data_IF_766551594395
#
_entry.id   IF_766551594395
#
_cell.length_a   1.000
_cell.length_b   1.000
_cell.length_c   1.000
_cell.angle_alpha   90.00
_cell.angle_beta   90.00
_cell.angle_gamma   90.00
#
_symmetry.space_group_name_H-M   'P 1'
#
loop_
_entity.id
_entity.type
_entity.pdbx_description
1 polymer ?
#
# COMPACT_ATOMS: atom_id res chain seq x y z
N UNK A 1 -8.15 25.95 0.91
CA UNK A 1 -6.98 25.77 1.77
C UNK A 1 -7.51 25.23 3.18
N UNK A 2 -7.83 23.71 3.40
CA UNK A 2 -7.54 23.20 4.84
C UNK A 2 -6.91 23.99 5.79
N UNK A 3 -7.62 24.62 6.60
CA UNK A 3 -7.42 25.22 7.59
C UNK A 3 -6.62 24.61 8.93
N UNK A 4 -5.81 23.49 8.59
CA UNK A 4 -5.55 22.96 9.65
C UNK A 4 -3.89 22.94 9.90
N UNK A 5 -3.40 23.08 11.15
CA UNK A 5 -2.00 22.36 11.71
C UNK A 5 -1.68 21.23 10.51
N UNK A 6 -0.61 21.39 9.42
CA UNK A 6 -0.31 20.25 8.55
C UNK A 6 -0.51 19.18 9.61
N UNK A 7 -1.03 18.31 9.13
CA UNK A 7 -1.58 16.79 9.75
C UNK A 7 -0.05 16.01 10.06
N UNK A 8 0.63 15.72 9.05
CA UNK A 8 2.08 15.23 8.75
C UNK A 8 3.08 15.75 9.72
N UNK A 9 3.43 17.20 9.90
CA UNK A 9 4.09 17.88 10.91
C UNK A 9 3.74 17.18 12.68
N UNK A 10 2.64 17.60 12.74
CA UNK A 10 1.82 17.04 13.80
C UNK A 10 2.15 16.03 14.38
N UNK A 11 1.70 15.00 13.14
CA UNK A 11 2.13 13.48 13.19
C UNK A 11 3.56 13.20 13.42
N UNK A 12 4.28 13.54 13.15
CA UNK A 12 6.17 13.89 12.93
C UNK A 12 6.32 14.26 14.32
N UNK A 13 6.41 15.54 14.93
CA UNK A 13 6.76 15.81 16.09
C UNK A 13 5.88 14.51 17.22
N UNK A 14 4.57 14.36 17.26
CA UNK A 14 4.26 13.25 18.51
C UNK A 14 5.22 12.07 18.11
N UNK A 15 5.58 11.53 17.41
CA UNK A 15 6.48 10.23 17.21
C UNK A 15 7.45 10.46 17.49
N UNK A 16 8.20 11.97 17.03
CA UNK A 16 9.48 12.30 17.61
C UNK A 16 9.75 12.43 19.37
N UNK A 17 8.54 13.21 19.88
CA UNK A 17 8.61 13.08 21.16
C UNK A 17 8.60 11.72 22.08
N UNK A 18 7.51 10.73 21.08
CA UNK A 18 7.37 9.22 21.83
C UNK A 18 8.85 8.77 21.81
N UNK A 19 9.47 8.38 20.58
CA UNK A 19 10.33 7.63 20.36
C UNK A 19 11.65 8.06 19.56
N UNK A 20 12.22 9.26 20.21
CA UNK A 20 13.05 10.46 19.73
C UNK A 20 14.34 10.01 20.29
N UNK A 21 14.46 9.42 21.68
CA UNK A 21 15.03 8.77 22.62
C UNK A 21 15.97 7.68 21.87
N UNK A 22 15.76 7.01 20.81
CA UNK A 22 15.71 5.96 20.11
C UNK A 22 17.59 6.63 18.76
N UNK A 23 16.86 7.58 18.88
CA UNK A 23 18.03 8.19 17.77
C UNK A 23 19.28 8.36 17.95
N UNK A 24 20.34 7.40 17.37
CA UNK A 24 21.72 7.33 17.48
C UNK A 24 22.01 6.08 18.03
N UNK A 25 20.68 5.55 18.43
CA UNK A 25 21.41 3.88 19.12
C UNK A 25 21.33 3.06 17.99
N UNK A 26 21.48 1.91 18.74
CA UNK A 26 21.71 0.49 17.61
C UNK A 26 20.03 -0.07 17.77
N UNK A 27 19.64 -0.70 16.66
CA UNK A 27 18.45 -1.21 16.29
C UNK A 27 18.39 -2.10 17.70
N UNK A 28 19.35 -3.29 17.95
CA UNK A 28 19.38 -3.54 19.26
C UNK A 28 18.72 -3.44 20.53
N UNK A 29 19.29 -1.96 20.99
CA UNK A 29 18.63 -1.29 21.99
C UNK A 29 17.33 -0.49 22.03
N UNK A 30 16.82 -0.96 20.92
CA UNK A 30 15.32 -0.35 21.17
C UNK A 30 14.24 -0.91 21.80
N UNK A 31 13.40 -0.50 22.62
CA UNK A 31 12.16 -0.89 23.05
C UNK A 31 11.31 -2.04 22.48
N UNK A 32 10.75 -3.06 23.15
CA UNK A 32 10.67 -3.76 22.01
C UNK A 32 9.28 -4.08 22.51
N UNK A 33 8.42 -4.81 21.17
CA UNK A 33 8.16 -5.13 20.16
C UNK A 33 8.69 -3.43 19.20
N UNK A 34 9.28 -3.23 18.23
CA UNK A 34 9.10 -1.92 17.63
C UNK A 34 9.25 -2.53 16.33
N UNK A 35 8.98 -1.31 15.22
CA UNK A 35 8.69 -1.86 13.50
C UNK A 35 9.72 -0.69 13.25
N UNK A 36 11.12 -1.70 12.70
CA UNK A 36 12.18 -1.45 12.08
C UNK A 36 12.23 -1.31 10.34
N UNK A 37 12.99 -0.07 10.13
CA UNK A 37 13.09 0.51 8.50
C UNK A 37 14.59 0.35 7.90
N UNK A 38 14.77 -0.29 7.38
CA UNK A 38 16.15 0.20 7.17
C UNK A 38 16.00 0.32 5.47
N UNK A 39 16.32 1.62 5.47
CA UNK A 39 16.19 2.81 4.53
C UNK A 39 16.80 2.80 2.95
N UNK A 40 18.38 1.69 3.62
CA UNK A 40 19.08 1.34 2.11
C UNK A 40 18.45 0.18 1.48
N UNK A 41 17.94 -0.48 2.19
CA UNK A 41 17.65 -1.59 1.69
C UNK A 41 16.11 -1.26 0.66
N UNK A 42 14.99 -0.43 1.44
CA UNK A 42 14.12 -0.10 1.03
C UNK A 42 14.58 1.02 -0.55
N UNK A 43 15.53 1.45 0.14
CA UNK A 43 15.96 2.57 -1.23
C UNK A 43 16.46 1.58 -2.88
N UNK A 44 17.24 0.74 -2.30
CA UNK A 44 17.84 -0.17 -3.57
C UNK A 44 16.34 -0.91 -3.84
N UNK A 45 15.15 -1.03 -3.04
CA UNK A 45 14.05 -1.83 -3.63
C UNK A 45 13.19 -1.24 -4.88
N UNK A 46 13.49 0.23 -4.67
CA UNK A 46 12.12 1.04 -5.06
C UNK A 46 13.54 1.59 -6.60
N UNK A 47 14.66 1.33 -6.37
CA UNK A 47 15.53 1.76 -7.62
C UNK A 47 15.25 0.56 -8.45
N UNK A 48 15.49 -0.76 -7.98
CA UNK A 48 15.42 -1.72 -8.81
C UNK A 48 13.40 -1.89 -9.24
N UNK A 49 12.64 -1.74 -8.83
CA UNK A 49 11.29 -1.51 -9.39
C UNK A 49 11.52 -0.61 -10.45
N UNK A 50 11.74 0.21 -10.38
CA UNK A 50 11.82 1.52 -11.35
C UNK A 50 13.20 1.00 -12.51
N UNK A 51 13.82 0.79 -12.12
CA UNK A 51 15.18 0.17 -13.62
C UNK A 51 14.26 -0.73 -13.89
N UNK A 52 13.55 -2.46 -13.57
CA UNK A 52 13.11 -3.09 -14.03
C UNK A 52 11.83 -2.96 -15.21
N UNK A 53 11.19 -1.64 -14.74
CA UNK A 53 9.72 -1.23 -15.73
C UNK A 53 10.20 -0.21 -16.87
N UNK A 54 11.51 0.81 -16.50
CA UNK A 54 12.12 1.31 -17.42
C UNK A 54 12.61 0.47 -18.54
N UNK A 55 13.54 -0.91 -18.40
CA UNK A 55 14.05 -1.44 -19.09
C UNK A 55 12.68 -2.50 -20.08
N UNK A 56 11.43 -2.57 -19.35
CA UNK A 56 10.66 -3.31 -19.93
C UNK A 56 9.65 -2.23 -21.26
N UNK A 57 9.94 -0.94 -20.89
CA UNK A 57 9.51 0.13 -22.03
C UNK A 57 8.33 0.41 -21.98
N UNK A 58 7.20 -0.16 -21.03
CA UNK A 58 5.56 0.02 -21.37
C UNK A 58 4.42 0.34 -20.77
N UNK A 59 4.80 0.43 -19.08
CA UNK A 59 3.93 0.97 -18.05
C UNK A 59 4.71 1.48 -17.18
N UNK A 60 4.42 2.82 -16.73
CA UNK A 60 5.06 3.35 -15.23
C UNK A 60 4.63 2.59 -14.09
N UNK A 61 5.13 3.20 -13.05
CA UNK A 61 4.60 2.72 -11.68
C UNK A 61 4.06 3.68 -10.68
N UNK A 62 2.48 3.19 -10.27
CA UNK A 62 1.66 4.10 -9.65
C UNK A 62 1.91 3.17 -7.98
N UNK A 63 2.91 3.56 -7.37
CA UNK A 63 2.88 2.59 -6.31
C UNK A 63 1.71 3.04 -4.81
N UNK A 64 1.58 1.67 -4.64
CA UNK A 64 0.23 1.65 -3.41
C UNK A 64 0.62 1.82 -2.18
N UNK A 65 0.51 3.32 -1.73
CA UNK A 65 0.84 3.91 -0.42
C UNK A 65 0.36 2.63 1.12
N UNK A 66 -1.08 1.78 0.52
CA UNK A 66 -1.27 1.13 1.70
C UNK A 66 -0.07 0.06 2.77
N UNK A 67 0.44 0.00 1.83
CA UNK A 67 1.88 -1.32 1.92
C UNK A 67 2.51 -0.82 3.13
N UNK A 68 3.00 0.96 3.22
CA UNK A 68 3.95 1.54 4.21
C UNK A 68 3.58 2.57 4.75
N UNK A 69 2.17 3.21 4.33
CA UNK A 69 1.25 4.49 5.09
C UNK A 69 2.73 5.68 5.68
N UNK A 70 4.05 5.79 4.45
CA UNK A 70 5.14 6.41 5.00
C UNK A 70 5.33 7.35 3.96
N UNK A 71 4.35 8.83 4.40
CA UNK A 71 4.88 10.08 3.22
C UNK A 71 6.27 10.22 2.96
N UNK A 72 7.28 9.79 3.43
CA UNK A 72 8.91 9.65 3.58
C UNK A 72 9.25 8.58 2.30
N UNK A 73 8.46 7.62 2.19
CA UNK A 73 9.12 6.46 1.47
C UNK A 73 8.32 6.50 0.30
N UNK A 74 6.87 7.39 0.27
CA UNK A 74 5.87 8.56 -1.12
C UNK A 74 6.68 9.27 -1.61
N UNK A 75 7.43 10.01 -0.74
CA UNK A 75 8.52 10.78 -1.65
C UNK A 75 9.32 10.23 -2.45
N UNK A 76 10.37 8.91 -2.28
CA UNK A 76 11.50 8.79 -2.13
C UNK A 76 10.92 7.95 -3.70
N UNK A 77 9.51 7.39 -3.70
CA UNK A 77 8.95 6.45 -5.28
C UNK A 77 8.76 7.33 -6.07
N UNK A 78 8.03 8.98 -6.03
CA UNK A 78 8.04 9.59 -6.97
C UNK A 78 9.21 10.32 -7.33
N UNK A 79 10.16 10.17 -6.30
CA UNK A 79 11.55 10.64 -6.97
C UNK A 79 12.62 10.35 -7.39
N UNK A 80 11.81 8.39 -7.69
CA UNK A 80 12.33 7.18 -7.87
C UNK A 80 11.29 7.53 -9.59
N UNK A 81 10.72 8.13 -10.14
CA UNK A 81 10.44 8.16 -10.84
C UNK A 81 8.63 7.73 -11.50
N UNK A 82 8.54 7.37 -10.28
CA UNK A 82 6.67 7.36 -9.89
C UNK A 82 5.85 8.43 -10.89
N UNK A 83 4.58 8.15 -11.53
CA UNK A 83 3.72 9.10 -12.18
C UNK A 83 2.57 9.41 -11.23
N UNK A 84 2.23 9.09 -9.82
CA UNK A 84 1.42 9.34 -9.19
C UNK A 84 1.81 8.53 -7.89
N UNK A 85 0.82 8.56 -7.09
CA UNK A 85 0.53 7.51 -6.07
C UNK A 85 -0.72 6.56 -6.34
N UNK A 86 -0.98 5.77 -5.67
CA UNK A 86 -2.37 4.92 -5.46
C UNK A 86 -2.71 5.03 -3.76
N UNK A 87 -4.01 4.92 -3.33
CA UNK A 87 -4.08 4.54 -1.67
C UNK A 87 -5.35 3.67 -2.10
N UNK A 88 -5.89 3.13 -1.07
CA UNK A 88 -6.95 2.64 -0.52
C UNK A 88 -8.15 3.60 0.09
N UNK A 89 -8.04 4.39 0.86
CA UNK A 89 -8.90 5.40 1.46
C UNK A 89 -8.42 7.02 0.89
N UNK A 90 -9.60 7.34 1.48
CA UNK A 90 -9.83 8.93 1.58
C UNK A 90 -8.67 9.71 2.37
N UNK A 91 -8.35 8.97 3.69
CA UNK A 91 -7.46 9.61 4.46
C UNK A 91 -6.18 9.32 3.93
N UNK A 92 -5.89 8.67 3.24
CA UNK A 92 -4.21 8.28 2.89
C UNK A 92 -4.12 9.64 1.98
N UNK A 93 -5.30 9.76 0.98
CA UNK A 93 -5.12 10.83 -0.05
C UNK A 93 -4.82 12.06 0.79
N UNK A 94 -5.62 12.41 1.71
CA UNK A 94 -5.51 13.69 2.36
C UNK A 94 -4.33 13.67 3.36
N UNK A 95 -3.72 12.72 3.35
CA UNK A 95 -2.39 12.62 4.35
C UNK A 95 -1.30 13.12 2.86
N UNK A 96 -1.11 12.73 1.70
CA UNK A 96 -0.22 12.38 0.67
C UNK A 96 -0.67 14.32 0.27
N UNK A 97 -1.42 14.54 0.33
CA UNK A 97 -1.67 15.85 0.01
C UNK A 97 -1.00 16.80 1.24
N UNK A 98 -1.27 16.66 2.17
CA UNK A 98 -0.59 17.56 3.01
C UNK A 98 0.69 17.58 3.10
N UNK A 99 1.15 16.37 2.53
CA UNK A 99 2.68 15.73 2.52
C UNK A 99 3.43 16.93 1.27
N UNK A 100 2.64 17.46 0.61
CA UNK A 100 3.25 18.20 -0.92
C UNK A 100 2.80 17.18 -2.01
N UNK A 101 2.14 15.57 -1.40
CA UNK A 101 2.40 15.43 -2.81
C UNK A 101 0.81 15.18 -3.78
N UNK A 102 1.05 15.20 -5.16
CA UNK A 102 -0.20 15.21 -6.53
C UNK A 102 -0.29 14.08 -7.07
N UNK A 103 -1.46 13.87 -7.98
CA UNK A 103 -1.61 12.67 -8.66
C UNK A 103 -1.82 11.52 -7.55
N UNK A 104 -3.07 11.67 -6.58
CA UNK A 104 -3.68 10.96 -6.10
C UNK A 104 -4.52 10.23 -6.52
N UNK A 105 -4.55 9.12 -6.86
CA UNK A 105 -5.73 8.18 -6.88
C UNK A 105 -5.92 6.87 -6.02
N UNK A 106 -7.63 7.48 -5.76
CA UNK A 106 -7.87 6.35 -4.48
C UNK A 106 -8.45 5.23 -5.48
N UNK A 107 -8.22 4.34 -5.29
CA UNK A 107 -8.31 2.98 -5.86
C UNK A 107 -9.53 2.48 -5.59
N UNK A 108 -10.16 2.52 -4.73
CA UNK A 108 -11.48 2.26 -3.49
C UNK A 108 -12.82 2.77 -4.09
N UNK A 109 -13.83 2.33 -3.99
CA UNK A 109 -15.47 2.86 -4.23
C UNK A 109 -15.19 3.43 -3.01
N UNK A 110 -15.86 5.17 -3.64
CA UNK A 110 -16.20 5.62 -2.21
C UNK A 110 -17.25 6.52 -2.00
N UNK A 111 -18.25 5.35 -1.07
CA UNK A 111 -19.61 5.95 -1.67
C UNK A 111 -20.30 6.96 -0.14
N UNK A 112 -19.54 6.80 0.60
CA UNK A 112 -19.99 7.48 1.99
C UNK A 112 -20.42 9.21 1.64
N UNK A 113 -20.82 10.01 1.78
CA UNK A 113 -21.16 11.87 1.56
C UNK A 113 -19.92 12.35 1.75
N UNK A 114 -19.52 12.30 3.09
CA UNK A 114 -18.17 13.13 3.65
C UNK A 114 -17.05 12.54 2.94
N UNK A 115 -16.98 11.41 2.35
CA UNK A 115 -15.96 11.17 2.48
C UNK A 115 -15.60 11.64 0.61
N UNK A 116 -16.81 11.29 -0.22
CA UNK A 116 -16.81 11.88 -1.34
C UNK A 116 -16.75 13.60 -1.47
N UNK A 117 -17.30 14.47 -0.42
CA UNK A 117 -17.19 15.31 -0.34
C UNK A 117 -15.93 16.54 0.07
N UNK A 118 -14.89 15.60 0.77
CA UNK A 118 -13.40 15.63 0.96
C UNK A 118 -12.90 15.03 -0.45
N UNK A 119 -12.76 14.71 -1.21
CA UNK A 119 -12.10 14.24 -2.78
C UNK A 119 -12.55 15.35 -3.46
N UNK A 120 -13.85 15.66 -3.27
CA UNK A 120 -13.80 17.37 -4.40
C UNK A 120 -13.64 17.88 -3.61
N UNK A 121 -13.33 19.05 -2.82
CA UNK A 121 -12.12 19.92 -2.12
C UNK A 121 -10.58 19.16 -2.40
N UNK A 122 -10.36 18.13 -2.28
CA UNK A 122 -9.19 17.66 -2.70
C UNK A 122 -8.47 18.09 -3.98
N UNK A 123 -9.90 17.82 -5.12
CA UNK A 123 -9.71 17.70 -5.94
C UNK A 123 -9.62 19.42 -6.89
N UNK A 124 -9.92 20.17 -5.69
CA UNK A 124 -9.80 21.69 -6.36
C UNK A 124 -8.51 22.61 -6.37
N UNK A 125 -7.82 21.65 -5.95
CA UNK A 125 -6.04 21.97 -5.86
C UNK A 125 -5.19 21.16 -6.10
N UNK A 126 -5.63 19.93 -6.30
CA UNK A 126 -4.76 18.61 -7.22
C UNK A 126 -5.58 17.46 -7.63
N UNK A 127 -4.39 17.35 -8.60
CA UNK A 127 -5.18 15.88 -9.38
C UNK A 127 -5.54 14.74 -8.59
N UNK A 128 -6.66 14.42 -8.39
CA UNK A 128 -7.55 13.34 -7.98
C UNK A 128 -8.19 12.79 -8.84
N UNK A 129 -7.90 11.15 -8.49
CA UNK A 129 -8.50 10.21 -9.56
C UNK A 129 -9.49 8.90 -8.05
N UNK A 130 -10.80 8.52 -8.66
CA UNK A 130 -11.40 7.80 -7.67
C UNK A 130 -11.60 6.76 -8.90
N UNK A 131 -11.99 5.36 -7.91
CA UNK A 131 -12.11 4.26 -9.03
C UNK A 131 -13.80 4.81 -9.00
N UNK A 132 -14.72 4.07 -9.68
CA UNK A 132 -16.34 4.01 -9.86
C UNK A 132 -16.34 2.50 -10.59
N UNK A 133 -17.61 2.05 -10.31
CA UNK A 133 -18.00 0.98 -10.62
C UNK A 133 -19.77 0.44 -11.25
N UNK A 134 -20.40 1.53 -10.27
CA UNK A 134 -21.96 2.50 -10.54
C UNK A 134 -22.07 3.29 -10.60
N UNK A 135 -23.40 3.67 -11.64
CA UNK A 135 -23.83 5.21 -11.62
C UNK A 135 -24.17 5.81 -11.16
N UNK A 136 -25.11 5.82 -9.61
CA UNK A 136 -25.29 6.17 -8.70
C UNK A 136 -23.89 6.77 -8.18
N UNK A 137 -22.83 5.89 -7.79
CA UNK A 137 -21.81 6.58 -7.52
C UNK A 137 -21.10 7.82 -8.37
N UNK A 138 -21.02 7.20 -9.38
CA UNK A 138 -20.51 8.15 -10.16
C UNK A 138 -21.12 9.49 -10.16
N UNK A 139 -22.72 9.65 -10.31
CA UNK A 139 -23.24 10.91 -9.58
C UNK A 139 -23.23 11.87 -8.67
N UNK A 140 -22.97 10.74 -7.16
CA UNK A 140 -23.06 11.47 -6.37
C UNK A 140 -21.62 11.81 -6.13
N UNK A 141 -20.17 11.58 -6.62
CA UNK A 141 -19.17 12.39 -7.14
C UNK A 141 -19.20 13.59 -7.84
N UNK A 142 -19.76 13.43 -9.31
CA UNK A 142 -20.41 14.65 -9.60
C UNK A 142 -20.68 16.11 -8.78
N UNK A 143 -22.14 15.56 -8.34
CA UNK A 143 -22.76 16.60 -7.86
C UNK A 143 -21.89 16.88 -6.57
N UNK A 144 -21.01 16.61 -5.79
CA UNK A 144 -19.87 16.59 -5.22
C UNK A 144 -18.46 17.84 -5.43
N UNK A 145 -18.06 17.30 -6.66
CA UNK A 145 -17.30 18.01 -7.39
C UNK A 145 -17.83 19.23 -7.95
N UNK A 146 -19.24 19.51 -8.95
CA UNK A 146 -20.09 20.68 -9.13
C UNK A 146 -19.97 21.79 -7.78
N UNK A 147 -20.40 20.81 -6.73
CA UNK A 147 -20.47 21.79 -5.51
C UNK A 147 -19.27 22.25 -4.99
N UNK A 148 -18.13 22.01 -5.22
CA UNK A 148 -16.73 21.96 -4.65
C UNK A 148 -16.18 23.31 -5.99
N UNK A 149 -16.83 23.26 -6.87
CA UNK A 149 -16.20 23.68 -7.88
C UNK A 149 -14.76 22.92 -9.00
N UNK A 150 -14.57 21.73 -8.43
CA UNK A 150 -13.82 21.33 -8.65
C UNK A 150 -13.88 20.00 -9.72
N UNK A 151 -12.86 19.24 -10.26
CA UNK A 151 -12.90 18.11 -11.19
C UNK A 151 -12.17 16.87 -10.98
N UNK A 152 -13.04 15.80 -10.89
CA UNK A 152 -12.29 14.83 -10.27
C UNK A 152 -12.30 13.92 -11.30
N UNK A 153 -11.27 13.17 -11.47
CA UNK A 153 -10.64 11.97 -12.58
C UNK A 153 -11.30 10.88 -12.68
N UNK A 154 -11.99 9.93 -13.40
CA UNK A 154 -12.46 8.81 -12.78
C UNK A 154 -12.10 7.75 -13.42
N UNK A 155 -11.88 6.75 -12.73
CA UNK A 155 -11.39 5.20 -13.46
C UNK A 155 -12.17 4.37 -13.03
N UNK A 156 -13.07 3.94 -14.35
CA UNK A 156 -14.09 2.69 -14.06
C UNK A 156 -13.63 1.31 -13.46
N UNK A 157 -13.66 0.89 -12.57
CA UNK A 157 -13.03 -0.18 -12.26
C UNK A 157 -13.69 -1.49 -12.68
N UNK A 158 -12.72 -2.54 -13.36
CA UNK A 158 -13.23 -3.70 -13.68
C UNK A 158 -12.68 -4.68 -13.27
N UNK A 159 -13.82 -5.51 -12.88
CA UNK A 159 -13.62 -6.83 -12.36
C UNK A 159 -12.64 -8.02 -13.08
N UNK A 160 -11.37 -8.29 -12.88
CA UNK A 160 -10.51 -9.35 -13.49
C UNK A 160 -10.92 -10.32 -13.00
N UNK A 161 -11.59 -10.82 -12.42
CA UNK A 161 -11.42 -12.63 -11.78
C UNK A 161 -11.35 -12.33 -10.08
N UNK A 162 -11.50 -11.05 -9.44
CA UNK A 162 -11.53 -11.23 -7.98
C UNK A 162 -12.87 -11.12 -7.16
N UNK A 163 -13.81 -11.27 -7.86
CA UNK A 163 -15.07 -11.19 -7.66
C UNK A 163 -15.62 -10.05 -6.19
N UNK A 164 -14.67 -9.05 -6.43
CA UNK A 164 -14.85 -7.75 -5.33
C UNK A 164 -15.23 -6.49 -5.75
N UNK A 165 -14.71 -5.88 -6.30
CA UNK A 165 -15.35 -4.66 -7.10
C UNK A 165 -15.12 -4.42 -8.57
N UNK A 166 -15.85 -3.70 -9.03
CA UNK A 166 -15.64 -3.61 -10.45
C UNK A 166 -16.73 -4.10 -11.46
N UNK A 167 -17.33 -3.33 -12.69
CA UNK A 167 -18.34 -3.88 -13.38
C UNK A 167 -17.65 -5.62 -13.83
N UNK A 168 -18.79 -6.22 -14.26
CA UNK A 168 -18.87 -7.49 -15.15
C UNK A 168 -17.89 -7.99 -16.19
N UNK A 169 -18.61 -6.73 -16.87
CA UNK A 169 -18.63 -7.10 -18.58
C UNK A 169 -18.01 -5.64 -19.28
N UNK A 170 -17.30 -5.86 -20.36
CA UNK A 170 -17.37 -4.75 -20.86
C UNK A 170 -18.24 -4.22 -21.69
N UNK A 171 -19.51 -4.56 -21.73
CA UNK A 171 -20.66 -3.32 -21.88
C UNK A 171 -20.90 -2.77 -20.59
N UNK A 172 -21.09 -3.45 -19.39
CA UNK A 172 -21.25 -2.52 -18.61
C UNK A 172 -19.89 -1.32 -18.59
N UNK A 173 -18.75 -1.52 -18.22
CA UNK A 173 -17.53 -0.56 -18.56
C UNK A 173 -18.28 0.50 -19.66
N UNK A 174 -18.30 0.39 -20.71
CA UNK A 174 -18.22 0.63 -21.79
C UNK A 174 -19.90 2.01 -21.58
N UNK A 175 -20.65 1.80 -20.75
CA UNK A 175 -22.03 2.42 -20.33
C UNK A 175 -21.70 3.25 -19.68
N UNK A 176 -21.12 2.65 -18.20
CA UNK A 176 -20.35 3.82 -17.43
C UNK A 176 -19.82 4.87 -17.74
N UNK A 177 -18.67 4.83 -18.34
CA UNK A 177 -17.45 5.71 -19.21
C UNK A 177 -18.14 6.41 -19.89
N UNK A 178 -19.61 6.17 -20.10
CA UNK A 178 -20.47 7.11 -21.55
C UNK A 178 -21.02 8.33 -20.51
N UNK A 179 -21.68 7.06 -19.65
CA UNK A 179 -22.14 7.92 -18.42
C UNK A 179 -21.16 9.45 -17.65
N UNK A 180 -20.11 8.57 -16.83
CA UNK A 180 -19.25 9.35 -16.40
C UNK A 180 -18.70 10.54 -16.94
N UNK A 181 -19.04 10.25 -19.14
CA UNK A 181 -18.33 11.77 -19.61
C UNK A 181 -19.67 12.57 -19.87
N UNK A 182 -21.00 12.68 -19.54
CA UNK A 182 -22.08 13.47 -19.61
C UNK A 182 -22.11 13.74 -18.22
N UNK A 183 -21.33 13.64 -17.47
CA UNK A 183 -21.65 14.10 -16.07
C UNK A 183 -20.28 15.08 -15.69
N UNK A 184 -21.21 16.62 -15.06
CA UNK A 184 -20.64 17.57 -14.92
C UNK A 184 -19.28 17.21 -13.32
N UNK A 185 -18.24 18.07 -13.67
CA UNK A 185 -17.42 17.57 -12.68
C UNK A 185 -16.66 16.55 -12.78
N UNK A 186 -16.51 15.86 -13.63
CA UNK A 186 -15.64 14.64 -13.82
C UNK A 186 -14.98 14.49 -15.04
N UNK A 187 -14.07 14.07 -15.01
CA UNK A 187 -13.47 13.32 -16.18
C UNK A 187 -12.95 12.23 -16.32
N UNK A 188 -13.27 11.44 -17.37
CA UNK A 188 -13.05 9.47 -17.36
C UNK A 188 -11.54 9.96 -18.07
N UNK A 189 -10.93 9.14 -17.31
CA UNK A 189 -9.35 8.58 -17.49
C UNK A 189 -8.94 7.42 -18.06
N UNK A 190 -9.81 6.72 -17.46
CA UNK A 190 -9.14 5.34 -18.26
C UNK A 190 -9.95 4.24 -17.85
N UNK A 191 -9.37 2.88 -17.44
CA UNK A 191 -10.11 1.84 -16.58
C UNK A 191 -9.23 1.46 -15.42
N UNK A 192 -9.54 0.93 -14.76
CA UNK A 192 -8.65 -0.01 -13.52
C UNK A 192 -8.76 -1.29 -13.33
N UNK A 193 -7.89 -2.36 -12.67
CA UNK A 193 -8.20 -3.47 -12.41
C UNK A 193 -7.31 -4.17 -11.51
N UNK A 194 -7.53 -5.24 -10.68
CA UNK A 194 -6.55 -6.18 -10.07
C UNK A 194 -6.86 -7.34 -9.80
N UNK A 195 -5.72 -8.00 -10.71
CA UNK A 195 -5.88 -9.67 -10.89
C UNK A 195 -5.11 -9.81 -9.27
N UNK A 196 -6.09 -9.63 -8.33
CA UNK A 196 -5.41 -9.96 -6.83
C UNK A 196 -5.88 -11.46 -6.73
N UNK A 197 -6.54 -11.90 -7.24
CA UNK A 197 -6.45 -13.53 -6.92
C UNK A 197 -5.43 -14.56 -7.43
N UNK A 198 -4.57 -13.72 -8.00
CA UNK A 198 -3.85 -14.20 -8.64
C UNK A 198 -2.69 -14.72 -7.56
N UNK A 199 -2.61 -13.18 -6.36
CA UNK A 199 -1.73 -13.73 -5.79
C UNK A 199 -1.88 -14.91 -4.47
N UNK A 200 -3.01 -15.48 -4.62
CA UNK A 200 -3.57 -16.49 -3.93
C UNK A 200 -3.24 -17.74 -4.75
N UNK A 201 -2.51 -17.79 -5.71
CA UNK A 201 -2.06 -18.65 -6.29
C UNK A 201 -0.57 -19.16 -5.99
N UNK A 202 -0.11 -20.23 -5.67
CA UNK A 202 1.20 -20.16 -5.12
C UNK A 202 2.29 -20.93 -6.56
N UNK A 203 0.94 -21.84 -7.09
CA UNK A 203 1.82 -22.16 -8.52
C UNK A 203 1.96 -21.24 -9.50
N UNK A 204 2.97 -20.84 -9.61
CA UNK A 204 3.77 -19.65 -10.51
C UNK A 204 3.57 -20.04 -11.81
N UNK A 205 3.21 -20.84 -12.23
CA UNK A 205 2.88 -21.46 -14.10
C UNK A 205 1.11 -20.97 -13.95
N UNK A 206 0.37 -21.80 -13.07
CA UNK A 206 -0.95 -21.33 -13.08
C UNK A 206 -1.31 -20.02 -12.52
N UNK A 207 -0.27 -19.24 -11.88
CA UNK A 207 -0.63 -17.80 -11.83
C UNK A 207 -0.14 -16.63 -13.04
N UNK A 208 0.73 -17.13 -13.21
CA UNK A 208 0.90 -16.47 -15.08
C UNK A 208 -0.15 -16.96 -15.85
N UNK A 209 -0.69 -17.75 -16.00
CA UNK A 209 -1.87 -18.41 -16.71
C UNK A 209 -3.74 -17.51 -16.16
N UNK A 210 -3.69 -17.46 -14.85
CA UNK A 210 -4.66 -16.49 -14.53
C UNK A 210 -4.08 -14.88 -14.74
N UNK A 211 -2.91 -14.49 -14.67
CA UNK A 211 -2.61 -13.25 -14.82
C UNK A 211 -3.32 -12.89 -16.48
N UNK A 212 -2.60 -13.89 -16.94
CA UNK A 212 -2.92 -13.57 -18.77
C UNK A 212 -4.61 -13.57 -19.33
N UNK A 213 -4.88 -14.81 -18.54
CA UNK A 213 -6.18 -14.58 -18.77
C UNK A 213 -6.93 -13.27 -18.00
N UNK A 214 -7.27 -12.60 -17.24
CA UNK A 214 -7.13 -11.17 -16.73
C UNK A 214 -7.14 -10.03 -16.92
N UNK A 215 -5.89 -10.04 -17.91
CA UNK A 215 -4.85 -8.94 -18.62
C UNK A 215 -5.71 -8.94 -19.93
N UNK A 216 -5.92 -10.21 -20.49
CA UNK A 216 -6.73 -10.16 -21.77
C UNK A 216 -8.23 -9.73 -22.05
N UNK A 217 -8.64 -9.86 -20.78
CA UNK A 217 -10.20 -9.32 -20.25
C UNK A 217 -9.71 -7.78 -20.11
N UNK A 218 -8.93 -7.29 -19.47
CA UNK A 218 -8.87 -6.03 -19.05
C UNK A 218 -8.59 -4.89 -20.23
N UNK A 219 -7.82 -5.59 -21.20
CA UNK A 219 -7.28 -5.33 -22.10
C UNK A 219 -8.21 -4.95 -23.56
N UNK A 220 -8.92 -5.74 -23.48
CA UNK A 220 -9.67 -6.15 -24.65
C UNK A 220 -11.26 -5.19 -24.10
N UNK A 221 -11.89 -4.87 -22.79
CA UNK A 221 -12.31 -3.66 -22.39
C UNK A 221 -11.59 -2.51 -22.93
N UNK A 222 -10.67 -2.11 -22.72
CA UNK A 222 -10.14 -0.84 -23.04
C UNK A 222 -10.26 -0.99 -24.54
N UNK A 223 -9.90 -1.99 -25.07
CA UNK A 223 -9.79 -1.95 -26.95
C UNK A 223 -11.75 -1.84 -27.46
N UNK A 224 -12.31 -2.18 -26.95
CA UNK A 224 -14.03 -1.30 -26.94
C UNK A 224 -14.32 -0.10 -26.83
N UNK A 225 -13.60 0.46 -25.37
CA UNK A 225 -14.30 1.29 -25.17
C UNK A 225 -13.33 2.89 -26.41
N UNK A 226 -12.15 2.26 -26.95
CA UNK A 226 -11.71 3.10 -27.83
C UNK A 226 -12.16 2.42 -29.19
N UNK A 227 -12.53 1.74 -29.91
CA UNK A 227 -13.76 1.52 -30.77
C UNK A 227 -14.77 2.00 -30.69
N UNK A 228 -15.57 2.46 -29.94
CA UNK A 228 -16.38 3.34 -29.33
C UNK A 228 -16.09 4.88 -29.47
N UNK A 229 -14.91 5.46 -29.87
CA UNK A 229 -13.79 6.71 -29.28
C UNK A 229 -14.19 7.91 -28.14
N UNK A 230 -14.38 6.38 -27.58
CA UNK A 230 -13.80 6.54 -26.03
C UNK A 230 -12.15 6.31 -25.70
N UNK A 231 -10.97 7.56 -25.33
CA UNK A 231 -10.08 7.29 -25.47
C UNK A 231 -9.57 6.56 -23.97
N UNK A 232 -9.05 5.64 -23.73
CA UNK A 232 -8.53 4.98 -22.44
C UNK A 232 -6.90 5.07 -22.16
N UNK A 233 -7.06 6.59 -21.39
CA UNK A 233 -5.58 7.35 -21.23
C UNK A 233 -4.96 6.30 -20.56
N UNK A 234 -5.51 5.57 -19.18
CA UNK A 234 -4.78 5.24 -18.54
C UNK A 234 -5.41 3.75 -18.09
N UNK A 235 -4.47 2.93 -18.13
CA UNK A 235 -5.01 1.31 -17.78
C UNK A 235 -4.45 0.88 -16.88
N UNK A 236 -4.44 1.16 -15.70
CA UNK A 236 -4.18 0.52 -14.52
C UNK A 236 -4.29 -0.71 -13.59
N UNK A 237 -2.98 -1.87 -13.41
CA UNK A 237 -3.29 -2.86 -13.05
C UNK A 237 -2.19 -3.51 -12.35
N UNK A 238 -1.88 -4.75 -12.03
CA UNK A 238 -0.95 -5.39 -11.37
C UNK A 238 -0.56 -5.02 -9.99
N UNK A 239 -0.23 -6.02 -9.29
CA UNK A 239 0.30 -6.35 -8.08
C UNK A 239 1.59 -6.42 -7.89
N UNK A 240 2.72 -6.90 -6.79
CA UNK A 240 3.88 -7.35 -6.66
C UNK A 240 4.07 -8.64 -7.44
N UNK A 241 2.62 -9.32 -7.09
CA UNK A 241 2.88 -10.89 -7.09
C UNK A 241 2.68 -10.87 -8.90
N UNK A 242 2.44 -10.08 -9.68
CA UNK A 242 2.21 -10.16 -11.45
C UNK A 242 3.14 -9.04 -12.10
N UNK A 243 3.79 -8.43 -11.47
CA UNK A 243 3.89 -6.95 -12.10
C UNK A 243 5.03 -7.40 -12.78
N UNK A 244 6.04 -7.75 -12.67
CA UNK A 244 6.67 -8.63 -14.29
C UNK A 244 5.95 -8.61 -15.18
N UNK A 245 4.89 -9.94 -15.75
CA UNK A 245 4.08 -10.02 -16.05
C UNK A 245 3.08 -8.84 -16.77
N UNK A 246 2.14 -8.04 -16.09
CA UNK A 246 1.52 -7.45 -16.02
C UNK A 246 1.84 -6.07 -16.32
N UNK A 247 3.35 -5.60 -16.41
CA UNK A 247 3.89 -4.51 -16.89
C UNK A 247 4.20 -4.58 -18.20
N UNK A 248 4.86 -6.05 -18.97
CA UNK A 248 5.13 -6.73 -20.13
C UNK A 248 3.72 -6.96 -21.21
N UNK A 249 2.45 -6.45 -20.55
CA UNK A 249 1.13 -7.02 -21.20
C UNK A 249 1.24 -5.76 -21.99
N UNK A 250 0.77 -5.80 -23.11
CA UNK A 250 0.29 -5.10 -24.47
C UNK A 250 -0.63 -3.94 -24.13
N UNK A 251 -1.08 -3.21 -23.85
CA UNK A 251 -2.05 -1.99 -23.53
C UNK A 251 -2.32 -1.86 -21.86
N UNK A 252 -1.40 -2.30 -21.11
CA UNK A 252 -1.58 -1.83 -19.69
C UNK A 252 -0.54 -1.01 -19.52
N UNK A 253 -0.89 0.28 -19.15
CA UNK A 253 0.31 1.75 -19.05
C UNK A 253 0.47 1.77 -17.43
N UNK A 254 -0.28 1.50 -16.47
CA UNK A 254 0.33 1.84 -15.28
C UNK A 254 0.29 0.74 -14.06
N UNK A 255 1.32 0.13 -13.42
CA UNK A 255 1.47 -0.96 -11.82
C UNK A 255 1.15 0.21 -10.97
N UNK A 256 0.30 -1.10 -9.60
CA UNK A 256 -0.14 -0.53 -8.84
C UNK A 256 0.78 -1.15 -7.63
N UNK A 257 2.19 -1.69 -7.99
CA UNK A 257 2.54 -2.57 -6.88
C UNK A 257 2.82 -1.84 -5.48
N UNK A 258 2.92 -2.10 -4.21
CA UNK A 258 2.99 -1.56 -3.11
C UNK A 258 3.88 -2.16 -2.59
N UNK A 259 4.25 -3.45 -1.96
CA UNK A 259 4.67 -4.10 -0.78
C UNK A 259 6.44 -4.15 -1.20
N UNK A 260 7.04 -4.21 -2.50
CA UNK A 260 8.17 -4.49 -3.28
C UNK A 260 8.77 -3.18 -2.34
N UNK A 261 8.12 -1.86 -1.89
CA UNK A 261 9.15 -0.99 -1.15
C UNK A 261 9.76 -1.78 0.28
N UNK A 262 9.10 -2.30 0.99
CA UNK A 262 9.07 -3.16 2.21
C UNK A 262 9.22 -4.66 2.19
N UNK A 263 8.66 -4.99 1.59
CA UNK A 263 8.69 -6.44 1.42
C UNK A 263 8.49 -7.45 2.53
N UNK A 264 7.85 -8.78 2.10
CA UNK A 264 7.39 -9.55 3.30
C UNK A 264 7.67 -10.99 3.09
N UNK A 265 7.73 -12.18 3.42
CA UNK A 265 7.95 -13.04 3.94
C UNK A 265 6.57 -13.72 2.17
N UNK A 266 5.46 -13.24 2.45
CA UNK A 266 3.95 -13.70 1.79
C UNK A 266 4.84 -13.45 0.32
N UNK A 267 4.73 -12.35 0.10
CA UNK A 267 5.55 -12.00 -1.11
C UNK A 267 6.58 -12.39 -2.14
N UNK A 268 8.10 -12.70 -1.20
CA UNK A 268 9.04 -12.94 -1.30
C UNK A 268 9.17 -13.75 -2.65
N UNK A 269 8.31 -15.32 -2.57
CA UNK A 269 8.65 -16.22 -3.48
C UNK A 269 7.96 -15.75 -4.85
N UNK A 270 6.85 -14.78 -4.74
CA UNK A 270 6.54 -14.36 -5.93
C UNK A 270 6.73 -13.45 -6.76
N UNK A 271 7.72 -12.47 -5.42
CA UNK A 271 8.80 -11.52 -6.49
C UNK A 271 10.41 -11.31 -6.08
N UNK A 272 11.10 -12.40 -6.24
CA UNK A 272 12.23 -12.65 -5.93
C UNK A 272 13.17 -11.47 -6.45
N UNK A 273 13.79 -11.07 -5.44
CA UNK A 273 15.50 -9.69 -5.98
C UNK A 273 14.23 -8.92 -4.62
N UNK A 274 13.55 -8.49 -4.39
CA UNK A 274 13.78 -7.13 -3.47
C UNK A 274 14.06 -8.04 -2.22
N UNK A 275 14.61 -7.04 -1.62
CA UNK A 275 14.70 -7.13 -0.37
C UNK A 275 13.87 -6.79 1.04
N UNK A 276 13.91 -7.98 2.52
CA UNK A 276 13.06 -7.45 3.38
C UNK A 276 13.86 -6.20 4.32
N UNK A 277 13.05 -4.78 3.38
CA UNK A 277 13.65 -3.93 4.59
C UNK A 277 12.73 -3.09 5.42
N UNK A 278 12.02 -4.01 6.07
CA UNK A 278 10.66 -3.89 7.21
C UNK A 278 11.07 -5.06 8.03
N UNK A 279 11.28 -5.07 9.44
CA UNK A 279 11.61 -6.04 10.44
C UNK A 279 10.65 -5.59 12.11
N UNK A 280 10.26 -6.60 12.26
CA UNK A 280 9.85 -6.52 14.14
C UNK A 280 10.62 -6.99 14.97
N UNK A 281 11.38 -5.48 15.61
CA UNK A 281 12.56 -6.08 16.34
C UNK A 281 11.89 -6.29 17.65
N UNK A 282 11.73 -7.05 18.26
CA UNK A 282 11.75 -8.12 19.42
C UNK A 282 12.70 -8.34 20.32
N UNK A 283 12.34 -9.06 21.62
CA UNK A 283 13.34 -9.43 22.72
C UNK A 283 12.76 -10.85 23.21
N UNK A 284 13.52 -11.47 23.61
CA UNK A 284 13.38 -13.15 24.05
C UNK A 284 12.83 -13.08 25.39
N UNK A 285 11.66 -13.30 25.80
CA UNK A 285 11.60 -13.05 27.11
C UNK A 285 11.37 -14.23 27.95
N UNK A 286 11.63 -15.97 26.99
CA UNK A 286 11.75 -16.90 27.84
C UNK A 286 11.98 -17.78 27.06
N UNK A 287 13.56 -18.50 27.49
CA UNK A 287 13.80 -19.62 26.77
C UNK A 287 13.82 -20.90 27.44
N UNK A 288 13.06 -22.37 26.65
CA UNK A 288 12.95 -23.48 27.29
C UNK A 288 13.86 -24.22 26.19
N UNK A 289 14.22 -25.86 26.83
CA UNK A 289 15.09 -26.73 25.82
C UNK A 289 14.65 -26.81 24.51
N UNK A 290 13.28 -26.31 24.23
CA UNK A 290 12.45 -26.54 22.68
C UNK A 290 12.08 -25.57 22.19
N UNK A 291 11.99 -24.38 22.78
CA UNK A 291 11.42 -23.29 22.43
C UNK A 291 11.54 -21.74 23.02
N UNK A 292 11.63 -20.91 22.12
CA UNK A 292 11.94 -19.42 22.12
C UNK A 292 10.98 -18.86 21.73
N UNK A 293 10.56 -17.64 23.27
CA UNK A 293 9.42 -16.94 23.52
C UNK A 293 9.75 -15.61 23.27
N UNK A 294 9.12 -14.75 22.30
CA UNK A 294 9.37 -13.31 21.87
C UNK A 294 8.51 -12.30 22.60
N UNK A 295 8.36 -11.13 22.83
CA UNK A 295 7.69 -9.98 23.22
C UNK A 295 6.72 -9.48 22.10
N UNK A 296 7.02 -9.91 20.85
CA UNK A 296 6.06 -9.41 19.80
C UNK A 296 4.80 -10.84 19.44
N UNK A 297 3.64 -10.55 19.62
CA UNK A 297 2.73 -11.19 19.46
C UNK A 297 1.65 -11.09 18.16
N UNK A 298 0.45 -11.29 17.82
CA UNK A 298 -0.62 -10.56 16.84
C UNK A 298 -0.93 -9.59 16.72
N UNK A 299 -0.47 -8.79 18.22
CA UNK A 299 -0.96 -7.33 18.25
C UNK A 299 0.06 -6.35 17.87
N UNK A 300 1.32 -7.20 17.46
CA UNK A 300 2.77 -6.54 16.85
C UNK A 300 2.89 -7.14 15.62
N UNK A 301 3.12 -7.77 14.90
CA UNK A 301 2.92 -8.67 13.73
C UNK A 301 1.56 -9.52 13.34
N UNK A 302 1.31 -8.68 12.14
CA UNK A 302 -0.07 -9.26 11.98
C UNK A 302 0.28 -10.53 10.83
N UNK A 303 -0.69 -11.47 10.66
CA UNK A 303 -1.05 -12.92 9.63
C UNK A 303 0.62 -13.63 10.25
N UNK A 304 0.92 -14.20 11.54
CA UNK A 304 2.03 -14.55 11.87
C UNK A 304 2.45 -15.79 11.01
N UNK A 305 1.60 -16.60 10.33
CA UNK A 305 1.88 -17.71 9.91
C UNK A 305 3.24 -18.02 8.97
N UNK A 306 3.47 -17.21 8.53
CA UNK A 306 4.86 -17.24 7.66
C UNK A 306 5.64 -16.56 8.44
N UNK A 307 5.87 -15.81 9.16
CA UNK A 307 6.99 -15.41 10.05
C UNK A 307 8.10 -15.76 10.24
N UNK A 308 9.38 -15.45 10.22
CA UNK A 308 10.86 -15.61 9.69
C UNK A 308 11.85 -14.48 11.01
N UNK A 309 12.88 -15.78 11.22
CA UNK A 309 13.67 -14.78 12.66
C UNK A 309 14.89 -14.60 11.86
N UNK A 310 15.59 -13.44 11.43
CA UNK A 310 16.92 -12.86 11.05
C UNK A 310 17.95 -14.01 11.33
N UNK A 311 17.93 -14.69 10.92
CA UNK A 311 19.91 -15.30 11.27
C UNK A 311 19.59 -16.17 12.12
N UNK A 312 18.69 -17.09 12.04
CA UNK A 312 18.02 -17.83 12.91
C UNK A 312 16.96 -18.92 12.07
N UNK A 313 17.08 -19.35 10.91
CA UNK A 313 16.54 -20.38 10.25
C UNK A 313 15.45 -21.54 11.07
N UNK A 314 16.52 -22.25 11.70
CA UNK A 314 16.27 -23.08 12.84
C UNK A 314 14.80 -23.16 13.13
N UNK A 315 14.67 -21.63 13.96
CA UNK A 315 13.39 -21.42 14.24
C UNK A 315 12.09 -21.27 13.36
N UNK A 316 11.35 -22.51 14.07
CA UNK A 316 9.95 -22.29 12.97
C UNK A 316 8.65 -21.49 14.42
N UNK A 317 7.72 -21.46 13.92
CA UNK A 317 6.78 -20.32 14.36
C UNK A 317 5.79 -21.63 14.87
N UNK A 318 5.71 -22.01 15.65
CA UNK A 318 4.44 -22.65 16.68
C UNK A 318 2.70 -22.35 16.69
N UNK A 319 3.32 -20.73 17.07
CA UNK A 319 1.93 -20.20 17.24
C UNK A 319 2.21 -18.89 17.61
N UNK A 320 0.80 -17.79 17.62
CA UNK A 320 1.27 -16.44 18.19
C UNK A 320 -0.07 -15.96 18.83
N UNK A 321 0.25 -15.62 20.13
CA UNK A 321 -0.96 -15.51 21.18
C UNK A 321 -0.62 -13.97 21.20
N UNK A 322 -1.57 -13.38 22.20
CA UNK A 322 -1.69 -11.92 21.68
C UNK A 322 -0.67 -11.00 21.87
N UNK A 323 0.40 -11.43 22.42
CA UNK A 323 1.78 -10.46 23.02
C UNK A 323 3.00 -11.11 22.78
N UNK A 324 3.02 -12.59 22.29
CA UNK A 324 3.86 -13.47 22.52
C UNK A 324 4.03 -14.40 20.97
N UNK A 325 5.37 -14.61 20.43
CA UNK A 325 5.68 -14.99 19.47
C UNK A 325 6.18 -16.40 20.22
N UNK A 326 6.08 -17.25 19.86
CA UNK A 326 6.26 -18.53 20.50
C UNK A 326 6.92 -19.77 18.92
N UNK A 327 8.57 -19.88 19.07
CA UNK A 327 8.89 -20.77 18.35
C UNK A 327 9.32 -21.79 18.98
N UNK A 328 9.58 -22.82 18.04
CA UNK A 328 10.11 -24.00 18.16
C UNK A 328 11.99 -24.19 18.19
N UNK A 329 12.75 -24.09 18.82
CA UNK A 329 14.55 -24.15 19.06
C UNK A 329 14.86 -25.70 18.87
N UNK A 330 16.09 -25.74 18.10
CA UNK A 330 16.32 -26.77 18.58
C UNK A 330 17.30 -26.68 19.30
N UNK A 331 17.63 -28.11 20.42
CA UNK A 331 18.83 -28.28 21.55
C UNK A 331 20.00 -27.39 20.77
N UNK A 332 20.56 -26.64 21.96
CA UNK A 332 22.13 -25.83 21.59
C UNK A 332 21.41 -24.53 21.01
N UNK A 333 20.38 -24.02 20.35
CA UNK A 333 20.02 -22.57 20.24
C UNK A 333 20.75 -21.73 20.80
N UNK A 334 21.77 -20.61 20.78
CA UNK A 334 22.49 -19.54 21.57
C UNK A 334 21.57 -18.73 21.82
N UNK A 335 20.37 -18.27 21.46
CA UNK A 335 19.99 -17.51 22.23
C UNK A 335 19.07 -17.92 23.30
N UNK A 336 19.48 -16.33 24.24
CA UNK A 336 19.31 -16.40 25.57
C UNK A 336 18.02 -15.21 26.04
N UNK A 337 17.40 -15.50 27.28
CA UNK A 337 16.58 -14.41 27.41
C UNK A 337 17.26 -12.39 27.79
N UNK A 338 16.80 -12.13 26.94
CA UNK A 338 17.35 -10.38 26.87
C UNK A 338 17.92 -10.54 25.54
N UNK A 339 17.93 -11.15 24.79
CA UNK A 339 18.53 -11.13 23.26
C UNK A 339 17.52 -10.37 22.37
N UNK A 340 18.35 -9.70 21.86
CA UNK A 340 17.09 -8.50 20.54
C UNK A 340 17.67 -9.88 18.95
N UNK A 341 15.96 -9.77 18.50
CA UNK A 341 15.73 -10.39 17.22
C UNK A 341 14.81 -9.58 16.31
N UNK A 342 15.19 -10.20 15.18
CA UNK A 342 14.46 -9.01 14.29
C UNK A 342 13.95 -10.02 13.56
N UNK A 343 11.91 -10.00 13.64
CA UNK A 343 11.11 -10.41 12.65
C UNK A 343 10.95 -10.16 11.06
N UNK A 344 10.88 -10.86 10.44
CA UNK A 344 10.32 -10.66 8.88
C UNK A 344 8.92 -11.05 8.80
N UNK A 345 8.19 -9.96 8.75
CA UNK A 345 6.50 -10.26 8.93
C UNK A 345 6.18 -11.23 7.75
N UNK A 346 5.13 -12.09 8.17
CA UNK A 346 4.56 -12.84 7.12
C UNK A 346 3.75 -11.57 6.09
N UNK A 347 3.20 -10.93 6.50
CA UNK A 347 2.35 -9.66 5.89
C UNK A 347 2.43 -8.43 6.13
N UNK A 348 3.65 -7.41 5.48
CA UNK A 348 4.00 -6.39 5.81
C UNK A 348 2.68 -5.26 5.88
N UNK A 349 1.98 -5.08 5.52
CA UNK A 349 0.92 -4.29 5.52
C UNK A 349 -0.22 -3.87 6.72
N UNK A 350 -0.39 -4.96 7.16
CA UNK A 350 -1.10 -5.34 8.30
C UNK A 350 -0.27 -5.42 9.25
N UNK A 351 1.08 -5.56 9.73
CA UNK A 351 1.78 -5.47 10.13
C UNK A 351 2.02 -3.67 10.61
N UNK A 352 2.80 -3.05 9.43
CA UNK A 352 2.80 -1.78 9.75
C UNK A 352 1.77 -0.99 9.92
N UNK A 353 0.39 -1.21 10.00
CA UNK A 353 -0.66 -0.80 10.43
C UNK A 353 -0.89 -1.27 11.88
N UNK A 354 -0.15 -1.63 12.76
CA UNK A 354 0.02 -1.99 14.44
C UNK A 354 0.51 -1.12 14.86
N UNK A 355 1.83 -0.46 13.87
CA UNK A 355 2.51 1.10 14.50
C UNK A 355 2.17 2.28 14.43
N UNK A 356 2.45 3.08 15.14
CA UNK A 356 2.72 4.63 15.55
C UNK A 356 3.75 4.91 14.42
N UNK A 357 5.01 4.76 14.47
CA UNK A 357 6.44 4.97 14.02
C UNK A 357 7.10 4.03 13.44
N UNK A 358 8.16 3.97 12.43
CA UNK A 358 9.00 3.50 12.20
C UNK A 358 10.26 3.71 12.90
N UNK A 359 11.06 2.75 13.07
CA UNK A 359 12.96 3.14 13.51
C UNK A 359 12.97 3.31 12.55
N UNK A 360 13.42 4.09 11.94
CA UNK A 360 14.45 3.96 10.60
C UNK A 360 15.67 3.86 10.63
N UNK A 361 16.36 2.74 10.28
CA UNK A 361 18.08 2.67 10.41
C UNK A 361 19.00 2.28 9.46
N UNK A 362 20.19 2.79 8.99
CA UNK A 362 21.07 2.74 8.22
C UNK A 362 22.41 2.22 9.37
N UNK A 363 23.01 1.12 8.83
CA UNK A 363 23.76 0.49 9.08
C UNK A 363 23.62 -0.18 10.45
N UNK A 364 22.57 -0.39 10.79
CA UNK A 364 22.02 -0.90 12.04
C UNK A 364 21.79 -0.18 13.51
N UNK A 365 21.82 1.26 13.05
CA UNK A 365 21.61 2.32 13.96
C UNK A 365 20.54 3.14 13.51
N UNK A 366 19.87 3.65 14.29
CA UNK A 366 18.55 4.36 14.23
C UNK A 366 19.06 5.94 13.77
N UNK A 367 18.49 6.38 12.55
CA UNK A 367 18.91 7.75 12.20
C UNK A 367 17.60 8.46 12.29
N UNK A 368 16.30 8.16 11.84
CA UNK A 368 15.49 8.78 12.11
C UNK A 368 13.87 8.03 12.81
N UNK A 369 12.98 8.94 13.28
CA UNK A 369 11.71 8.87 13.08
C UNK A 369 10.79 9.11 12.44
N UNK A 370 10.20 8.04 12.03
CA UNK A 370 8.94 8.03 11.18
C UNK A 370 7.28 7.50 11.30
N UNK A 371 6.49 8.72 11.05
CA UNK A 371 5.10 8.19 10.84
C UNK A 371 4.78 7.20 10.31
N UNK A 372 3.92 6.00 10.96
CA UNK A 372 2.87 5.52 10.46
C UNK A 372 1.76 6.53 9.72
N UNK A 373 1.18 6.80 8.94
CA UNK A 373 -0.15 7.93 8.60
C UNK A 373 -1.05 7.74 7.30
N UNK A 374 -1.91 7.78 7.79
CA UNK A 374 -3.05 7.31 8.69
C UNK A 374 -3.18 5.93 8.86
N UNK A 375 -2.56 5.23 10.47
CA UNK A 375 -3.04 4.07 11.07
C UNK A 375 -4.28 3.66 10.86
N UNK A 376 -4.55 2.10 11.45
CA UNK A 376 -5.68 1.68 11.74
C UNK A 376 -6.82 1.88 10.84
N UNK A 377 -8.36 2.20 11.63
CA UNK A 377 -9.55 2.38 10.25
C UNK A 377 -9.08 3.66 9.45
N UNK A 378 -7.91 4.41 9.62
CA UNK A 378 -8.04 5.60 9.10
C UNK A 378 -8.88 7.15 9.38
N UNK A 379 -8.94 7.01 10.43
CA UNK A 379 -10.38 8.44 11.17
C UNK A 379 -9.30 9.24 11.15
N UNK A 380 -8.24 9.15 12.25
CA UNK A 380 -7.78 10.03 12.91
C UNK A 380 -7.51 11.43 12.48
N UNK A 381 -7.81 12.26 13.06
CA UNK A 381 -8.31 14.04 13.14
C UNK A 381 -8.49 14.76 11.52
N UNK A 382 -9.68 13.81 10.89
CA UNK A 382 -10.25 14.12 9.73
C UNK A 382 -12.16 13.98 10.44
N UNK A 383 -12.49 13.64 11.10
CA UNK A 383 -13.37 13.56 11.60
C UNK A 383 -13.92 15.57 12.01
N UNK A 384 -14.95 15.87 11.53
CA UNK A 384 -15.25 17.13 11.39
C UNK A 384 -14.93 17.98 12.49
N UNK A 385 -14.02 19.20 12.33
CA UNK A 385 -13.84 19.77 13.71
C UNK A 385 -15.57 20.52 14.37
N UNK A 386 -15.61 20.74 15.98
CA UNK A 386 -16.88 20.71 16.23
C UNK A 386 -17.28 22.35 15.33
N UNK A 387 -18.30 22.32 14.79
CA UNK A 387 -18.83 23.22 13.87
C UNK A 387 -18.60 23.01 12.78
N UNK A 388 -17.91 21.93 11.94
CA UNK A 388 -18.05 22.25 10.71
C UNK A 388 -18.99 20.73 10.18
N UNK A 389 -20.16 21.32 8.96
CA UNK A 389 -20.95 20.25 8.59
C UNK A 389 -20.10 19.47 7.46
N UNK A 390 -20.48 18.07 7.61
CA UNK A 390 -20.07 17.39 6.15
C UNK A 390 -20.82 17.66 5.04
#
# INVERSE_FOLDING_TARGET
MLDSAPILAEARERVRQQNGGAVGRSREELITPALVLDIDAAQRNIDRLAGELRQMGSATIRPHYKAHKSPDLAWRQVQAGAGGLSMATVWEAVVLADAGLDDLFVVNTVSHPAKIAVLARLAADQRVLVAVDEAPNAAALSGAATAAGSTLGIMVEVDTGMDRCGTDTAEQTLALARQVMDLPGLRFEGITGYEGHCSLTIDNALRHERQREAMTFFTGVADLLEADGIRCGIRSAGGIATFRWTAGFPGVTEIQAGTYVVMDNYHDHMAPGFEHSLTVQASVISRQSSRVIVDAGNKSVADPADVTVVGHDELKVVRFDEEHGVFSAPEGSALAVGDSVALVPGYAPSTVNCYDAYHVVRDGIVTDIWPVIPRGPGHHGLAARPGERY
#
